data_IF_378891981712
#
_entry.id   IF_378891981712
#
_cell.length_a   1.000
_cell.length_b   1.000
_cell.length_c   1.000
_cell.angle_alpha   90.00
_cell.angle_beta   90.00
_cell.angle_gamma   90.00
#
_symmetry.space_group_name_H-M   'P 1'
#
loop_
_entity.id
_entity.type
_entity.pdbx_description
1 polymer ?
#
# COMPACT_ATOMS: atom_id res chain seq x y z
N UNK A 1 13.22 35.47 66.53
CA UNK A 1 12.11 34.53 66.89
C UNK A 1 11.05 35.70 66.18
N UNK A 2 9.46 35.03 65.81
CA UNK A 2 8.01 35.49 65.28
C UNK A 2 8.05 35.43 64.13
N UNK A 3 7.35 34.16 63.38
CA UNK A 3 6.38 34.25 62.17
C UNK A 3 5.17 34.07 63.22
N UNK A 4 3.67 34.64 62.52
CA UNK A 4 3.48 35.01 61.32
C UNK A 4 2.07 35.89 61.29
N UNK A 5 1.56 36.98 60.28
CA UNK A 5 0.21 36.87 60.04
C UNK A 5 -0.23 36.57 58.36
N UNK A 6 -0.77 35.94 58.29
CA UNK A 6 -1.85 35.67 57.26
C UNK A 6 -2.74 36.31 57.01
N UNK A 7 -2.94 37.51 56.04
CA UNK A 7 -4.14 37.96 55.22
C UNK A 7 -4.49 37.58 53.87
N UNK A 8 -5.70 36.24 53.87
CA UNK A 8 -6.83 36.16 53.18
C UNK A 8 -6.94 37.04 51.57
N UNK A 9 -7.00 35.69 50.75
CA UNK A 9 -7.29 35.70 49.26
C UNK A 9 -8.66 36.34 49.21
N UNK A 10 -9.09 37.32 48.04
CA UNK A 10 -10.27 37.18 47.33
C UNK A 10 -9.57 37.14 45.64
N UNK A 11 -10.25 36.03 45.35
CA UNK A 11 -10.39 35.35 44.16
C UNK A 11 -11.31 36.09 43.68
N UNK A 12 -12.25 36.73 42.88
CA UNK A 12 -13.07 37.13 42.13
C UNK A 12 -12.99 36.09 41.36
N UNK A 13 -14.07 35.47 41.28
CA UNK A 13 -14.29 34.43 39.74
C UNK A 13 -15.45 35.32 39.59
N UNK A 14 -15.31 35.75 38.17
CA UNK A 14 -16.28 36.25 37.16
C UNK A 14 -17.03 35.25 36.31
N UNK A 15 -17.91 34.57 36.78
CA UNK A 15 -19.08 33.63 35.91
C UNK A 15 -19.67 34.74 34.87
N UNK A 16 -18.83 34.38 33.68
CA UNK A 16 -19.45 35.25 32.48
C UNK A 16 -20.53 33.97 31.77
N UNK A 17 -21.89 33.83 31.94
CA UNK A 17 -22.67 33.36 31.36
C UNK A 17 -22.98 34.14 29.95
N UNK A 18 -22.44 33.05 29.10
CA UNK A 18 -22.42 33.37 27.81
C UNK A 18 -24.07 32.86 27.30
N UNK A 19 -24.98 33.45 26.65
CA UNK A 19 -26.54 32.68 26.16
C UNK A 19 -25.76 32.05 25.39
N UNK A 20 -26.28 30.67 25.35
CA UNK A 20 -26.92 29.32 24.34
C UNK A 20 -27.61 29.38 23.13
N UNK A 21 -26.44 29.81 21.66
CA UNK A 21 -27.12 29.93 20.54
C UNK A 21 -27.83 28.82 19.97
N UNK A 22 -28.62 29.33 19.77
CA UNK A 22 -29.56 28.32 18.66
C UNK A 22 -29.05 27.70 17.66
N UNK A 23 -28.34 26.59 17.41
CA UNK A 23 -27.69 26.09 15.73
C UNK A 23 -29.07 25.97 15.40
N UNK A 24 -29.88 26.50 14.86
CA UNK A 24 -30.80 25.94 13.40
C UNK A 24 -29.40 25.48 12.45
N UNK A 25 -30.48 23.91 12.02
CA UNK A 25 -29.63 23.60 11.15
C UNK A 25 -29.33 23.81 9.19
N UNK A 26 -28.16 24.38 9.40
CA UNK A 26 -27.89 24.50 8.07
C UNK A 26 -27.54 23.22 7.42
N UNK A 27 -27.75 22.78 6.15
CA UNK A 27 -27.61 21.73 5.18
C UNK A 27 -25.56 21.50 5.65
N UNK A 28 -25.34 20.77 5.45
CA UNK A 28 -23.65 20.49 5.57
C UNK A 28 -23.68 20.67 4.28
N UNK A 29 -22.71 21.11 3.86
CA UNK A 29 -22.10 21.42 2.38
C UNK A 29 -21.14 19.61 2.56
N UNK A 30 -21.47 18.70 2.02
CA UNK A 30 -20.32 17.97 1.56
C UNK A 30 -19.83 18.01 0.59
N UNK A 31 -18.05 18.19 1.06
CA UNK A 31 -17.39 19.10 0.61
C UNK A 31 -15.87 19.02 0.73
N UNK A 32 -15.60 17.75 1.90
CA UNK A 32 -14.18 17.43 2.61
C UNK A 32 -13.96 16.06 1.89
N UNK A 33 -12.91 16.88 0.96
CA UNK A 33 -12.15 15.71 0.07
C UNK A 33 -11.41 14.65 1.35
N UNK A 34 -11.77 13.25 1.42
CA UNK A 34 -11.42 12.30 1.56
C UNK A 34 -10.41 12.26 1.50
N UNK A 35 -9.17 12.26 2.58
CA UNK A 35 -7.77 12.20 2.56
C UNK A 35 -7.72 10.39 2.41
N UNK A 36 -7.14 10.41 1.52
CA UNK A 36 -7.60 8.95 0.60
C UNK A 36 -7.22 7.90 1.58
N UNK A 37 -7.76 7.14 2.67
CA UNK A 37 -7.21 5.63 3.21
C UNK A 37 -5.96 5.02 2.16
N UNK A 38 -5.27 4.54 2.23
CA UNK A 38 -4.54 3.54 1.11
C UNK A 38 -5.78 2.71 0.94
N UNK A 39 -5.01 1.90 -0.25
CA UNK A 39 -5.88 0.65 -0.77
C UNK A 39 -5.85 0.02 0.05
N UNK A 40 -6.90 -1.25 0.52
CA UNK A 40 -7.02 -2.38 1.33
C UNK A 40 -5.58 -2.95 1.19
N UNK A 41 -4.88 -3.55 2.41
CA UNK A 41 -3.47 -4.49 2.44
C UNK A 41 -2.44 -3.50 1.92
N UNK A 42 -2.81 -2.46 2.26
CA UNK A 42 -1.38 -1.25 1.64
C UNK A 42 -0.53 -1.94 2.76
N UNK A 43 1.04 -1.41 1.64
CA UNK A 43 2.23 -1.50 2.75
C UNK A 43 2.18 0.12 3.59
N UNK A 44 1.77 0.78 2.93
CA UNK A 44 1.76 2.39 3.77
C UNK A 44 0.23 2.48 4.66
N UNK A 45 0.33 3.20 5.54
CA UNK A 45 -0.90 3.50 6.09
C UNK A 45 -2.15 4.83 5.10
N UNK A 46 -1.52 5.71 4.56
CA UNK A 46 -2.12 6.39 3.98
C UNK A 46 -1.99 6.41 2.67
N UNK A 47 -2.72 7.16 1.44
CA UNK A 47 -2.38 7.10 0.10
C UNK A 47 -1.50 8.31 0.17
N UNK A 48 -0.31 8.14 -0.79
CA UNK A 48 0.87 9.23 -0.98
C UNK A 48 0.76 9.80 -2.46
N UNK A 49 1.64 11.01 -2.52
CA UNK A 49 1.37 11.61 -4.15
C UNK A 49 2.50 12.41 -4.08
N UNK A 50 3.44 11.99 -3.68
CA UNK A 50 4.87 12.64 -3.64
C UNK A 50 6.01 12.40 -2.78
N UNK A 51 7.32 12.11 -3.52
CA UNK A 51 8.39 11.94 -2.35
C UNK A 51 8.12 12.04 -0.54
N UNK A 52 7.96 13.13 -0.15
CA UNK A 52 7.98 13.85 1.06
C UNK A 52 6.70 13.08 2.12
N UNK A 53 5.44 12.73 1.09
CA UNK A 53 4.92 11.80 2.17
C UNK A 53 4.95 10.67 2.53
N UNK A 54 5.30 9.79 1.11
CA UNK A 54 6.07 8.43 1.22
C UNK A 54 7.01 8.56 2.22
N UNK A 55 8.53 9.16 2.37
CA UNK A 55 9.45 9.02 3.53
C UNK A 55 8.77 9.92 4.73
N UNK A 56 7.95 10.72 4.94
CA UNK A 56 7.18 11.03 6.08
C UNK A 56 6.34 9.27 6.71
N UNK A 57 5.69 8.85 5.75
CA UNK A 57 4.60 7.24 6.43
C UNK A 57 6.73 6.23 6.89
N UNK A 58 7.11 6.43 6.08
CA UNK A 58 8.76 5.36 6.49
C UNK A 58 9.11 5.62 7.76
N UNK A 59 9.55 6.92 7.61
CA UNK A 59 10.23 7.67 8.55
C UNK A 59 9.59 7.85 10.07
N UNK A 60 8.25 7.63 10.26
CA UNK A 60 7.58 8.23 11.44
C UNK A 60 6.27 6.93 12.04
N UNK A 61 6.26 5.97 11.25
CA UNK A 61 5.09 5.19 11.42
C UNK A 61 5.77 4.02 11.34
N UNK A 62 6.15 2.95 12.30
CA UNK A 62 6.44 2.11 13.21
C UNK A 62 6.02 0.63 12.22
N UNK A 63 4.56 0.74 12.18
CA UNK A 63 4.10 -0.28 11.03
C UNK A 63 4.42 -0.21 10.03
N UNK A 64 4.39 0.66 9.06
CA UNK A 64 4.62 1.10 8.26
C UNK A 64 6.01 0.79 7.80
N UNK A 65 7.32 0.85 8.65
CA UNK A 65 8.33 0.31 8.81
C UNK A 65 8.70 -1.03 8.87
N UNK A 66 7.83 -1.91 9.53
CA UNK A 66 8.23 -3.33 10.70
C UNK A 66 7.43 -3.92 8.55
N UNK A 67 6.97 -3.84 7.94
CA UNK A 67 6.26 -4.01 6.95
C UNK A 67 7.57 -4.22 5.93
N UNK A 68 8.24 -2.94 5.99
CA UNK A 68 9.27 -2.89 4.82
C UNK A 68 10.63 -3.89 5.57
N UNK A 69 11.26 -3.32 6.52
CA UNK A 69 12.21 -4.44 7.11
C UNK A 69 11.97 -5.56 6.86
N UNK A 70 10.65 -6.56 7.19
CA UNK A 70 10.27 -8.01 7.19
C UNK A 70 10.33 -8.38 5.26
N UNK A 71 9.54 -7.40 4.81
CA UNK A 71 9.63 -7.83 2.91
C UNK A 71 11.33 -7.28 2.69
N UNK A 72 11.83 -6.41 2.88
CA UNK A 72 13.42 -6.43 1.95
C UNK A 72 14.55 -7.20 3.19
N UNK A 73 14.53 -7.55 4.34
CA UNK A 73 15.04 -8.21 5.39
C UNK A 73 16.21 -7.18 5.23
N UNK A 74 15.75 -6.19 5.53
CA UNK A 74 16.86 -5.12 6.07
C UNK A 74 16.54 -4.34 6.92
N UNK A 75 17.69 -3.77 7.12
CA UNK A 75 17.67 -2.85 8.65
C UNK A 75 17.21 -1.38 8.34
N UNK A 76 16.10 -0.57 9.65
CA UNK A 76 15.76 0.38 9.08
C UNK A 76 16.50 1.87 8.17
N UNK A 77 17.87 1.49 8.77
CA UNK A 77 18.56 2.75 8.12
C UNK A 77 18.29 2.51 6.59
N UNK A 78 19.04 0.85 6.10
CA UNK A 78 18.72 0.28 4.77
C UNK A 78 17.63 0.78 3.83
N UNK A 79 16.46 0.48 4.92
CA UNK A 79 15.06 0.95 4.25
C UNK A 79 15.17 2.43 3.63
N UNK A 80 15.57 3.05 4.88
CA UNK A 80 15.57 4.51 4.90
C UNK A 80 16.33 5.10 3.55
N UNK A 81 17.47 4.30 3.59
CA UNK A 81 18.53 4.98 2.70
C UNK A 81 17.87 4.69 1.26
N UNK A 82 17.18 2.98 0.32
CA UNK A 82 16.65 2.34 -0.40
C UNK A 82 15.65 3.69 -0.42
N UNK A 83 14.56 4.32 0.40
CA UNK A 83 13.90 4.74 0.07
C UNK A 83 13.91 6.26 -0.38
N UNK A 84 15.42 6.60 -0.04
CA UNK A 84 15.80 8.09 -0.33
C UNK A 84 16.17 7.91 -1.43
N UNK A 85 16.48 7.40 -2.41
CA UNK A 85 16.98 6.87 -4.06
C UNK A 85 15.64 7.04 -4.83
N UNK A 86 14.39 6.44 -4.32
CA UNK A 86 13.32 6.53 -5.44
C UNK A 86 13.03 7.83 -5.49
N UNK A 87 12.46 7.84 -6.81
CA UNK A 87 11.62 8.76 -7.92
C UNK A 87 10.48 8.44 -8.46
N UNK A 88 9.73 9.82 -8.56
CA UNK A 88 8.20 9.34 -8.80
C UNK A 88 8.97 9.06 -10.62
N UNK A 89 7.67 8.16 -11.51
CA UNK A 89 7.82 7.97 -12.34
C UNK A 89 6.68 7.06 -12.74
N UNK A 90 6.21 6.71 -14.01
CA UNK A 90 5.25 6.09 -14.56
C UNK A 90 5.69 4.86 -15.71
N UNK A 91 4.32 3.64 -15.39
CA UNK A 91 4.73 3.22 -15.98
C UNK A 91 4.40 2.58 -17.46
N UNK A 92 6.03 2.58 -18.78
CA UNK A 92 6.05 3.11 -20.14
C UNK A 92 4.74 1.86 -21.31
N UNK A 93 4.41 1.04 -20.37
CA UNK A 93 3.73 0.28 -21.17
C UNK A 93 2.34 -0.62 -20.28
N UNK A 94 1.71 -1.57 -20.96
CA UNK A 94 0.30 -2.54 -20.34
C UNK A 94 1.70 -3.61 -19.86
N UNK A 95 1.72 -3.72 -18.46
CA UNK A 95 2.62 -5.07 -17.81
C UNK A 95 1.73 -5.82 -16.65
N UNK A 96 1.81 -6.70 -16.35
CA UNK A 96 2.06 -7.51 -15.38
C UNK A 96 2.61 -7.35 -14.23
N UNK A 97 2.79 -7.12 -12.87
CA UNK A 97 3.45 -7.10 -12.01
C UNK A 97 3.07 -7.82 -10.90
N UNK A 98 4.12 -8.36 -10.18
CA UNK A 98 4.21 -9.24 -8.93
C UNK A 98 4.38 -8.28 -7.87
N UNK A 99 2.68 -8.34 -7.13
CA UNK A 99 2.43 -7.30 -6.38
C UNK A 99 2.70 -7.56 -4.73
N UNK A 100 3.20 -6.88 -3.60
CA UNK A 100 3.34 -7.35 -2.25
C UNK A 100 2.21 -6.82 -1.50
N UNK A 101 1.15 -7.05 -0.83
CA UNK A 101 0.48 -6.87 -0.07
C UNK A 101 0.51 -7.21 1.34
N UNK A 102 -0.05 -6.72 2.36
CA UNK A 102 -0.37 -7.07 3.83
C UNK A 102 -1.56 -7.06 4.43
N UNK A 103 -2.31 -7.85 4.32
CA UNK A 103 -3.98 -7.98 4.40
C UNK A 103 -3.69 -7.89 6.15
N UNK A 104 -4.73 -7.70 6.68
CA UNK A 104 -5.40 -7.52 8.01
C UNK A 104 -4.75 -9.25 9.07
N UNK A 105 -3.87 -9.53 8.73
CA UNK A 105 -3.39 -10.69 9.22
C UNK A 105 -1.72 -10.77 9.70
N UNK A 106 -1.33 -9.22 8.93
CA UNK A 106 -0.10 -9.20 8.40
C UNK A 106 0.81 -10.03 7.61
N UNK A 107 0.16 -11.03 7.30
CA UNK A 107 1.12 -11.73 6.60
C UNK A 107 1.42 -11.41 5.28
N UNK A 108 3.37 -11.25 4.62
CA UNK A 108 3.02 -11.04 3.11
C UNK A 108 2.87 -11.49 2.26
N UNK A 109 1.88 -10.87 1.14
CA UNK A 109 1.48 -12.00 0.40
C UNK A 109 2.04 -11.65 -1.22
N UNK A 110 1.96 -12.71 -1.92
CA UNK A 110 2.78 -11.22 -3.16
C UNK A 110 1.22 -12.22 -4.74
N UNK A 111 0.86 -11.36 -5.35
CA UNK A 111 -0.19 -11.33 -6.06
C UNK A 111 0.42 -10.89 -7.61
N UNK A 112 -0.01 -11.16 -8.83
CA UNK A 112 0.09 -11.08 -10.31
C UNK A 112 -1.02 -9.87 -10.76
N UNK A 113 -0.73 -8.37 -10.73
CA UNK A 113 -2.02 -7.57 -11.21
C UNK A 113 -1.35 -6.86 -12.43
N UNK A 114 -2.26 -6.41 -13.28
CA UNK A 114 -1.94 -6.02 -14.40
C UNK A 114 -2.20 -4.17 -14.27
N UNK A 115 -1.04 -3.83 -14.67
CA UNK A 115 -0.77 -2.11 -14.83
C UNK A 115 -1.14 -1.71 -16.06
N UNK A 116 -1.97 -0.12 -16.04
CA UNK A 116 -1.66 0.31 -17.62
C UNK A 116 -0.77 1.05 -17.60
N UNK A 117 -0.36 1.18 -19.26
CA UNK A 117 0.95 2.12 -18.87
C UNK A 117 0.29 3.90 -18.68
N UNK A 118 1.21 4.67 -18.06
CA UNK A 118 1.04 5.73 -17.13
C UNK A 118 0.38 5.64 -15.65
N UNK A 119 0.15 3.93 -15.20
CA UNK A 119 0.70 3.69 -13.79
C UNK A 119 1.32 4.58 -12.94
N UNK A 120 1.41 5.17 -12.08
CA UNK A 120 2.59 5.66 -11.12
C UNK A 120 3.04 4.96 -10.56
N UNK A 121 4.40 4.65 -10.46
CA UNK A 121 5.48 3.96 -9.55
C UNK A 121 6.61 4.92 -8.95
N UNK A 122 7.30 3.98 -7.98
CA UNK A 122 8.42 4.26 -7.42
C UNK A 122 9.42 3.72 -8.04
N UNK A 123 10.44 4.09 -8.85
CA UNK A 123 11.42 3.71 -9.60
C UNK A 123 13.19 3.95 -8.66
N UNK A 124 14.02 3.09 -8.61
CA UNK A 124 15.24 3.76 -8.47
C UNK A 124 16.00 3.76 -9.06
N UNK A 125 17.37 4.67 -8.46
CA UNK A 125 18.18 5.39 -9.77
C UNK A 125 18.27 4.08 -11.35
N UNK A 126 18.52 3.30 -11.66
CA UNK A 126 18.16 2.64 -12.91
C UNK A 126 16.98 2.02 -13.76
N UNK A 127 15.85 3.06 -13.23
CA UNK A 127 14.86 3.20 -13.17
C UNK A 127 14.19 2.07 -13.19
N UNK A 128 14.00 1.16 -11.86
CA UNK A 128 13.57 -0.29 -12.28
C UNK A 128 12.54 -0.15 -11.03
N UNK A 129 11.45 -0.39 -11.44
CA UNK A 129 9.45 -0.62 -10.35
C UNK A 129 10.26 -0.83 -9.02
N UNK A 130 10.07 0.05 -8.18
CA UNK A 130 10.45 -1.04 -6.71
C UNK A 130 9.06 -0.62 -6.02
N UNK A 131 8.07 0.54 -6.39
CA UNK A 131 6.68 0.35 -5.41
C UNK A 131 5.63 0.88 -6.76
N UNK A 132 4.40 0.31 -6.15
CA UNK A 132 3.46 1.24 -6.44
C UNK A 132 3.27 2.67 -5.71
N UNK A 133 3.28 3.99 -6.56
CA UNK A 133 3.07 4.96 -6.13
C UNK A 133 2.11 5.44 -4.90
N UNK A 134 0.79 5.05 -4.65
CA UNK A 134 -0.35 5.48 -4.23
C UNK A 134 -0.28 4.95 -3.13
N UNK A 135 0.04 3.44 -3.25
CA UNK A 135 -0.18 2.28 -1.50
C UNK A 135 1.30 2.14 -1.30
N UNK A 136 2.41 2.52 -1.96
CA UNK A 136 3.72 1.95 -1.55
C UNK A 136 4.49 0.09 -1.92
N UNK A 137 2.91 -0.30 -1.79
CA UNK A 137 3.39 -1.95 -1.90
C UNK A 137 4.64 -1.80 -3.10
N UNK A 138 5.00 -2.96 -3.16
CA UNK A 138 6.04 -3.67 -3.92
C UNK A 138 6.20 -4.12 -4.67
N UNK A 139 6.98 -3.96 -5.57
CA UNK A 139 6.85 -4.68 -6.96
C UNK A 139 8.31 -5.77 -7.36
N UNK A 140 8.83 -5.70 -5.67
CA UNK A 140 10.01 -6.60 -6.30
C UNK A 140 10.15 -7.79 -5.38
N UNK A 141 10.49 -8.72 -5.19
CA UNK A 141 11.19 -9.58 -4.48
C UNK A 141 11.75 -8.77 -3.05
N UNK A 142 12.16 -8.69 -2.50
CA UNK A 142 12.57 -7.97 -1.47
C UNK A 142 13.75 -8.40 -0.90
N UNK A 143 14.14 -9.31 -0.85
CA UNK A 143 15.25 -10.16 -1.18
C UNK A 143 16.26 -10.53 -2.02
N UNK A 144 15.25 -10.52 -3.64
CA UNK A 144 16.18 -10.31 -4.52
C UNK A 144 17.14 -8.97 -4.59
N UNK A 145 18.32 -8.96 -5.00
CA UNK A 145 19.16 -7.96 -5.58
C UNK A 145 18.71 -7.36 -6.84
N UNK A 146 19.15 -6.00 -6.60
CA UNK A 146 17.65 -5.32 -8.07
C UNK A 146 17.60 -5.23 -9.15
N UNK A 147 18.88 -6.33 -9.36
CA UNK A 147 19.58 -6.59 -10.97
C UNK A 147 18.34 -7.19 -12.02
N UNK A 148 17.47 -7.87 -11.45
CA UNK A 148 16.22 -8.43 -12.35
C UNK A 148 14.80 -8.34 -11.61
N UNK A 149 13.57 -7.78 -11.93
CA UNK A 149 12.71 -8.05 -12.16
C UNK A 149 12.55 -9.12 -12.60
N UNK A 150 11.81 -10.23 -12.07
CA UNK A 150 11.04 -10.99 -12.34
C UNK A 150 8.92 -10.53 -12.82
N UNK A 151 9.91 -9.92 -13.75
CA UNK A 151 8.32 -9.78 -15.01
C UNK A 151 7.91 -11.13 -14.97
N UNK A 152 6.53 -11.24 -14.66
CA UNK A 152 5.86 -12.32 -15.03
C UNK A 152 5.87 -12.17 -16.65
N UNK A 153 6.90 -13.10 -17.06
CA UNK A 153 6.97 -13.40 -18.70
C UNK A 153 5.36 -14.53 -18.20
N UNK A 154 4.57 -13.83 -18.47
CA UNK A 154 2.98 -14.25 -19.19
C UNK A 154 3.27 -14.72 -20.81
N UNK A 155 3.91 -15.64 -21.17
CA UNK A 155 3.37 -16.05 -22.40
C UNK A 155 2.29 -15.57 -23.20
N UNK A 156 1.91 -15.27 -24.37
CA UNK A 156 0.59 -14.75 -24.51
C UNK A 156 0.34 -15.83 -25.02
N UNK A 157 -0.54 -16.90 -24.39
CA UNK A 157 -1.58 -17.65 -24.63
C UNK A 157 -1.18 -18.95 -25.30
N UNK A 158 -0.76 -20.36 -25.13
CA UNK A 158 -1.23 -21.60 -25.46
C UNK A 158 -2.71 -21.49 -25.53
N UNK A 159 -3.11 -21.34 -27.36
CA UNK A 159 -4.55 -21.59 -27.93
C UNK A 159 -4.49 -22.71 -27.83
N UNK A 160 -4.69 -23.70 -26.58
CA UNK A 160 -5.47 -25.10 -26.43
C UNK A 160 -6.17 -25.32 -25.67
N UNK A 161 -7.37 -24.46 -25.43
CA UNK A 161 -8.64 -25.05 -24.77
C UNK A 161 -9.68 -25.22 -25.97
N UNK A 162 -9.13 -26.27 -26.95
CA UNK A 162 -10.71 -27.69 -27.12
C UNK A 162 -10.23 -29.10 -26.52
N UNK A 163 -11.57 -29.36 -25.90
CA UNK A 163 -11.55 -31.42 -26.34
C UNK A 163 -11.48 -31.53 -24.81
N UNK A 164 -11.79 -31.43 -24.07
CA UNK A 164 -12.32 -32.37 -22.97
C UNK A 164 -13.57 -32.56 -22.33
N UNK A 165 -14.70 -32.80 -23.07
CA UNK A 165 -15.75 -33.08 -23.15
C UNK A 165 -16.29 -33.68 -24.03
N UNK A 166 -16.55 -35.12 -24.10
CA UNK A 166 -17.27 -36.20 -24.90
C UNK A 166 -16.46 -37.73 -24.30
N UNK A 167 -17.25 -37.58 -22.97
CA UNK A 167 -17.44 -39.32 -22.70
C UNK A 167 -18.22 -39.91 -23.80
N UNK A 168 -17.51 -40.86 -24.13
CA UNK A 168 -17.82 -41.73 -24.78
C UNK A 168 -17.97 -43.17 -24.36
N UNK A 169 -18.74 -44.09 -24.41
CA UNK A 169 -18.40 -45.13 -23.77
C UNK A 169 -18.14 -46.26 -24.65
N UNK A 170 -17.30 -47.29 -24.09
CA UNK A 170 -16.78 -48.68 -24.76
C UNK A 170 -17.74 -49.77 -25.37
N UNK A 171 -17.88 -49.72 -26.70
CA UNK A 171 -19.07 -50.00 -27.40
C UNK A 171 -18.20 -50.94 -28.60
N UNK A 172 -17.97 -52.51 -27.96
CA UNK A 172 -17.79 -53.44 -29.42
C UNK A 172 -17.46 -52.87 -30.34
N UNK A 173 -16.14 -53.72 -30.84
CA UNK A 173 -15.98 -54.22 -32.04
C UNK A 173 -14.20 -55.46 -32.27
N UNK A 174 -14.21 -56.62 -32.03
CA UNK A 174 -12.78 -57.13 -32.80
C UNK A 174 -12.93 -57.39 -33.84
N UNK A 175 -11.30 -57.11 -34.09
CA UNK A 175 -11.18 -57.78 -35.52
C UNK A 175 -10.69 -59.40 -35.76
N UNK A 176 -11.07 -59.93 -35.92
CA UNK A 176 -10.67 -61.48 -36.32
C UNK A 176 -8.92 -61.41 -37.31
N UNK A 177 -8.53 -62.33 -37.25
CA UNK A 177 -7.30 -62.74 -38.84
C UNK A 177 -5.96 -62.08 -38.55
N UNK A 178 -5.03 -62.96 -37.97
CA UNK A 178 -4.45 -63.22 -38.29
C UNK A 178 -3.21 -63.76 -37.29
#
# INVERSE_FOLDING_TARGET
MKRPVIVAAVLALLVSVAPAQSIANSPRMSGEARVGRAEPNAFLNKSVKNHRELMRQVQSDATVMDRYERHFGMSRKEVVDMMSGLTLSETKEDAVFLVYNVPESGELRARSIFYRRGTKIWVDGSGQPVLKASCGNPLVRGTDKPDQPVLADLEPGDENTRELTALDKPGDTVPSDL
#
